data_IF_157478918264
#
_entry.id   IF_157478918264
#
_cell.length_a   1.000
_cell.length_b   1.000
_cell.length_c   1.000
_cell.angle_alpha   90.00
_cell.angle_beta   90.00
_cell.angle_gamma   90.00
#
_symmetry.space_group_name_H-M   'P 1'
#
loop_
_entity.id
_entity.type
_entity.pdbx_description
1 polymer ?
#
# COMPACT_ATOMS: atom_id res chain seq x y z
N UNK A 1 1.25 23.46 -10.69
CA UNK A 1 0.39 22.92 -11.09
C UNK A 1 -0.55 21.37 -10.35
N UNK A 2 -2.15 21.98 -9.99
CA UNK A 2 -2.55 20.52 -9.28
C UNK A 2 -2.68 19.59 -10.03
N UNK A 3 -1.83 18.56 -10.42
CA UNK A 3 -2.21 17.59 -10.99
C UNK A 3 -3.13 16.45 -10.44
N UNK A 4 -4.40 16.60 -10.48
CA UNK A 4 -5.48 15.66 -9.63
C UNK A 4 -5.76 14.45 -10.49
N UNK A 5 -4.41 13.84 -11.38
CA UNK A 5 -4.80 12.66 -11.87
C UNK A 5 -4.14 11.75 -10.72
N UNK A 6 -5.11 10.86 -10.57
CA UNK A 6 -5.40 9.95 -9.77
C UNK A 6 -4.74 8.67 -11.00
N UNK A 7 -3.47 7.96 -10.06
CA UNK A 7 -2.15 7.23 -10.94
C UNK A 7 -2.63 5.80 -11.11
N UNK A 8 -2.79 5.06 -11.89
CA UNK A 8 -3.28 4.02 -12.53
C UNK A 8 -2.72 2.94 -11.78
N UNK A 9 -3.22 1.63 -11.15
CA UNK A 9 -2.32 1.26 -10.64
C UNK A 9 -1.56 0.27 -11.41
N UNK A 10 -2.13 -0.01 -12.51
CA UNK A 10 -1.36 -0.89 -13.90
C UNK A 10 -0.19 -0.39 -14.19
N UNK A 11 -0.34 1.22 -13.75
CA UNK A 11 1.07 2.08 -14.38
C UNK A 11 2.47 1.80 -13.24
N UNK A 12 2.06 1.94 -11.55
CA UNK A 12 2.76 1.45 -10.55
C UNK A 12 1.69 1.08 -9.07
N UNK A 13 2.61 0.19 -8.50
CA UNK A 13 1.21 0.29 -7.21
C UNK A 13 2.13 1.01 -5.99
N UNK A 14 3.39 0.95 -5.86
CA UNK A 14 4.43 1.70 -5.06
C UNK A 14 5.85 1.34 -5.28
N UNK A 15 6.72 2.09 -5.16
CA UNK A 15 7.94 1.88 -5.34
C UNK A 15 8.98 2.32 -4.30
N UNK A 16 10.27 2.16 -4.16
CA UNK A 16 11.10 2.36 -2.91
C UNK A 16 12.30 3.74 -3.87
N UNK A 17 12.72 4.58 -3.12
CA UNK A 17 13.79 5.25 -3.18
C UNK A 17 14.59 5.07 -2.01
N UNK A 18 15.93 4.45 -1.88
CA UNK A 18 16.92 3.67 -0.73
C UNK A 18 17.83 5.43 -1.04
N UNK A 19 17.93 5.54 0.31
CA UNK A 19 18.77 7.05 0.54
C UNK A 19 19.34 6.38 2.18
N UNK A 20 20.39 7.38 2.31
CA UNK A 20 20.66 6.91 3.97
C UNK A 20 20.52 7.49 4.92
N UNK A 21 19.81 9.13 4.32
CA UNK A 21 19.34 9.66 5.67
C UNK A 21 17.83 9.74 6.00
N UNK A 22 17.42 9.74 4.37
CA UNK A 22 15.86 9.76 4.17
C UNK A 22 15.01 8.92 3.13
N UNK A 23 14.99 7.93 3.40
CA UNK A 23 14.82 6.37 1.95
C UNK A 23 13.24 6.05 2.52
N UNK A 24 12.47 6.56 0.95
CA UNK A 24 11.02 6.92 0.54
C UNK A 24 10.64 5.75 -0.09
N UNK A 25 9.26 5.05 0.97
CA UNK A 25 8.05 4.41 -0.13
C UNK A 25 6.93 5.40 -0.46
N UNK A 26 6.93 5.12 -1.29
CA UNK A 26 5.80 5.76 -2.17
C UNK A 26 4.81 4.47 -2.56
N UNK A 27 3.59 4.23 -1.98
CA UNK A 27 2.24 3.89 -2.17
C UNK A 27 1.12 4.80 -3.02
N UNK A 28 0.73 3.28 -3.84
CA UNK A 28 -0.57 4.16 -4.51
C UNK A 28 -2.02 4.37 -3.73
N UNK A 29 -2.33 5.43 -3.57
CA UNK A 29 -3.43 5.83 -2.85
C UNK A 29 -4.64 4.53 -3.58
N UNK A 30 -4.91 4.98 -4.45
CA UNK A 30 -5.90 3.93 -5.25
C UNK A 30 -5.66 2.01 -5.03
N UNK A 31 -4.80 1.58 -4.41
CA UNK A 31 -4.48 0.08 -3.93
C UNK A 31 -5.82 -0.31 -2.70
N UNK A 32 -5.99 -1.32 -2.52
CA UNK A 32 -6.40 -2.03 -1.90
C UNK A 32 -5.92 -1.97 -0.31
N UNK A 33 -6.61 -1.99 0.54
CA UNK A 33 -6.15 -1.73 1.89
C UNK A 33 -4.91 -2.73 2.15
N UNK A 34 -5.61 -4.25 1.83
CA UNK A 34 -4.32 -5.63 2.21
C UNK A 34 -3.23 -5.44 0.86
N UNK A 35 -3.69 -4.86 -0.77
CA UNK A 35 -2.48 -4.42 -1.01
C UNK A 35 -1.76 -3.35 -1.21
N UNK A 36 -1.67 -2.51 -0.39
CA UNK A 36 -1.29 -1.03 -0.01
C UNK A 36 -0.01 -2.27 1.41
N UNK A 37 -0.87 -2.76 2.52
CA UNK A 37 0.30 -3.62 3.31
C UNK A 37 1.26 -4.31 2.52
N UNK A 38 0.80 -5.22 1.51
CA UNK A 38 1.93 -6.25 0.99
C UNK A 38 2.69 -5.25 -0.06
N UNK A 39 2.34 -4.34 -0.46
CA UNK A 39 3.33 -3.18 -0.77
C UNK A 39 4.44 -2.42 -0.29
N UNK A 40 3.70 -2.14 0.89
CA UNK A 40 4.57 -1.26 1.84
C UNK A 40 5.71 -2.46 2.30
N UNK A 41 5.39 -3.92 2.66
CA UNK A 41 6.41 -4.53 2.92
C UNK A 41 7.44 -4.91 2.14
N UNK A 42 7.01 -5.26 0.77
CA UNK A 42 7.54 -5.56 -0.36
C UNK A 42 8.67 -4.30 -0.39
N UNK A 43 8.14 -3.00 -0.71
CA UNK A 43 9.19 -1.67 -0.83
C UNK A 43 9.65 -1.69 0.22
N UNK A 44 9.39 -1.96 1.51
CA UNK A 44 10.55 -2.15 2.72
C UNK A 44 11.64 -2.99 2.97
N UNK A 45 11.03 -4.16 1.89
CA UNK A 45 12.49 -5.17 1.72
C UNK A 45 13.56 -4.73 0.45
N UNK A 46 13.24 -3.86 -0.27
CA UNK A 46 13.81 -3.27 -1.24
C UNK A 46 14.63 -2.26 -0.30
N UNK A 47 14.50 -1.34 0.55
CA UNK A 47 15.04 -0.43 1.38
C UNK A 47 16.31 -1.51 2.44
N UNK A 48 15.62 -2.18 3.23
CA UNK A 48 16.49 -3.30 3.17
C UNK A 48 17.69 -3.99 3.09
N UNK A 49 17.85 -4.51 1.76
CA UNK A 49 18.72 -4.78 0.69
C UNK A 49 19.57 -3.56 0.13
N UNK A 50 19.25 -2.36 -0.15
CA UNK A 50 19.84 -1.30 -0.61
C UNK A 50 19.59 -1.01 -2.06
N UNK A 51 18.34 -1.33 -2.79
CA UNK A 51 18.27 -1.24 -3.87
C UNK A 51 16.98 -0.49 -4.47
N UNK A 52 17.19 0.51 -5.27
CA UNK A 52 15.65 1.05 -5.85
C UNK A 52 14.70 0.45 -6.50
N UNK A 53 13.36 0.22 -6.56
CA UNK A 53 13.03 -0.83 -6.93
C UNK A 53 12.58 -0.01 -8.59
N UNK A 54 12.54 1.70 -8.47
CA UNK A 54 11.76 2.83 -9.26
C UNK A 54 12.90 2.09 -10.38
N UNK A 55 13.87 1.85 -10.83
CA UNK A 55 15.26 2.10 -11.42
C UNK A 55 15.73 0.39 -12.33
N UNK A 56 15.35 -0.42 -11.72
CA UNK A 56 15.53 -1.85 -11.90
C UNK A 56 15.05 -2.28 -13.82
N UNK A 57 14.30 -1.53 -14.19
CA UNK A 57 14.00 -1.70 -15.48
C UNK A 57 14.55 -2.10 -16.93
N UNK A 58 15.44 -0.81 -16.95
CA UNK A 58 16.25 -0.20 -17.63
C UNK A 58 17.61 -0.38 -18.25
N UNK A 59 18.37 -1.37 -16.97
CA UNK A 59 20.05 -1.24 -17.08
C UNK A 59 20.60 -2.58 -16.85
N UNK A 60 19.44 -3.32 -15.93
CA UNK A 60 20.36 -4.87 -15.26
C UNK A 60 19.79 -6.43 -15.99
N UNK A 61 20.84 -6.65 -15.71
CA UNK A 61 20.23 -8.00 -15.84
C UNK A 61 18.96 -8.85 -15.63
N UNK A 62 17.61 -8.85 -16.46
CA UNK A 62 16.51 -9.46 -16.34
C UNK A 62 16.57 -10.69 -15.23
N UNK A 63 17.71 -10.95 -14.94
CA UNK A 63 17.96 -12.58 -14.02
C UNK A 63 17.80 -11.78 -12.57
N UNK A 64 18.63 -11.16 -12.61
CA UNK A 64 19.04 -10.42 -11.03
C UNK A 64 17.79 -9.72 -10.75
N UNK A 65 17.13 -8.81 -11.29
CA UNK A 65 15.90 -8.46 -11.00
C UNK A 65 14.76 -9.70 -10.15
N UNK A 66 14.65 -10.31 -11.63
CA UNK A 66 13.68 -11.18 -11.13
C UNK A 66 13.96 -12.02 -9.70
N UNK A 67 15.30 -12.10 -8.86
CA UNK A 67 15.32 -12.97 -8.17
C UNK A 67 15.36 -11.79 -6.82
N UNK A 68 15.62 -10.42 -7.12
CA UNK A 68 15.09 -9.89 -5.94
C UNK A 68 14.12 -9.48 -6.03
N UNK A 69 12.93 -9.66 -6.44
CA UNK A 69 11.53 -9.05 -6.81
C UNK A 69 11.60 -10.36 -6.08
N UNK A 70 11.57 -11.70 -6.25
CA UNK A 70 11.06 -12.93 -5.84
C UNK A 70 11.41 -13.16 -3.82
N UNK A 71 12.49 -12.42 -4.07
CA UNK A 71 12.96 -12.12 -2.62
C UNK A 71 12.09 -11.34 -1.68
N UNK A 72 11.73 -9.89 -2.06
CA UNK A 72 10.96 -9.43 -1.15
C UNK A 72 9.70 -9.46 -1.34
N UNK A 73 8.86 -10.46 -2.76
CA UNK A 73 8.10 -10.89 -2.70
C UNK A 73 7.30 -11.65 -1.32
N UNK A 74 8.75 -12.78 -1.20
CA UNK A 74 8.82 -14.23 -0.23
C UNK A 74 8.95 -13.34 1.32
N UNK A 75 10.02 -12.37 1.24
CA UNK A 75 9.74 -11.91 2.67
C UNK A 75 8.50 -10.85 2.97
N UNK A 76 7.60 -9.90 1.86
CA UNK A 76 6.41 -9.39 2.42
C UNK A 76 5.32 -10.58 2.82
N UNK A 77 5.34 -11.57 2.10
CA UNK A 77 4.53 -12.75 2.35
C UNK A 77 4.74 -13.39 3.45
N UNK A 78 5.89 -14.15 4.25
CA UNK A 78 6.72 -14.69 5.45
C UNK A 78 5.95 -13.34 6.49
N UNK A 79 5.92 -11.99 6.66
CA UNK A 79 5.79 -10.87 7.60
C UNK A 79 4.17 -10.90 7.62
N UNK A 80 3.62 -11.05 6.61
CA UNK A 80 1.91 -11.02 6.37
C UNK A 80 1.64 -12.48 7.09
N UNK A 81 2.43 -13.45 6.31
CA UNK A 81 1.59 -14.41 7.02
C UNK A 81 2.44 -15.72 6.87
N UNK A 82 3.24 -15.47 8.16
CA UNK A 82 4.06 -16.72 8.80
C UNK A 82 4.05 -18.09 8.52
N UNK A 83 4.72 -18.59 8.38
CA UNK A 83 4.76 -20.14 7.54
C UNK A 83 4.46 -21.22 8.73
N UNK A 84 3.98 -20.75 10.00
CA UNK A 84 4.08 -21.48 11.21
C UNK A 84 2.47 -21.47 11.20
N UNK A 85 2.36 -20.38 11.28
CA UNK A 85 0.52 -19.74 11.66
C UNK A 85 -0.22 -20.56 10.51
N UNK A 86 0.30 -20.22 9.25
CA UNK A 86 -0.20 -20.12 8.05
C UNK A 86 -0.40 -21.42 7.84
N UNK A 87 0.36 -22.99 8.52
CA UNK A 87 0.08 -24.24 8.29
C UNK A 87 -0.75 -24.75 9.39
N UNK A 88 -0.56 -24.58 10.72
CA UNK A 88 -1.16 -24.34 11.42
C UNK A 88 -3.11 -24.27 10.82
N UNK A 89 -3.60 -23.10 10.69
CA UNK A 89 -4.63 -22.59 10.57
C UNK A 89 -5.09 -23.19 9.14
N UNK A 90 -4.23 -23.63 8.05
CA UNK A 90 -4.81 -24.40 6.96
C UNK A 90 -5.16 -25.31 7.05
N UNK A 91 -4.28 -26.62 7.75
CA UNK A 91 -4.61 -27.56 8.39
C UNK A 91 -5.81 -27.72 9.17
N UNK A 92 -6.26 -26.97 10.32
CA UNK A 92 -7.48 -27.01 10.73
C UNK A 92 -8.55 -26.15 9.94
N UNK A 93 -8.61 -25.71 8.80
CA UNK A 93 -9.70 -25.21 8.31
C UNK A 93 -10.05 -25.78 7.21
N UNK A 94 -9.36 -26.57 6.69
CA UNK A 94 -9.35 -27.61 5.01
C UNK A 94 -10.31 -28.69 5.71
N UNK A 95 -10.41 -28.90 6.92
CA UNK A 95 -11.23 -30.36 7.48
C UNK A 95 -12.53 -30.19 7.28
N UNK A 96 -12.79 -28.88 7.34
CA UNK A 96 -14.11 -28.36 6.75
C UNK A 96 -14.92 -27.67 5.92
N UNK A 97 -13.64 -26.85 5.38
CA UNK A 97 -13.84 -26.47 3.78
C UNK A 97 -13.02 -26.51 2.41
N UNK A 98 -13.47 -26.81 1.55
CA UNK A 98 -12.71 -27.04 0.50
C UNK A 98 -11.63 -25.93 0.04
N UNK A 99 -10.30 -26.83 -0.43
CA UNK A 99 -9.47 -25.67 -0.84
C UNK A 99 -9.62 -24.06 -0.91
N UNK A 100 -10.57 -23.90 -2.21
CA UNK A 100 -10.99 -22.32 -2.60
C UNK A 100 -11.56 -21.62 -1.52
N UNK A 101 -12.39 -22.10 -0.64
CA UNK A 101 -12.92 -21.59 0.39
C UNK A 101 -11.95 -21.28 1.46
N UNK A 102 -11.00 -22.38 1.88
CA UNK A 102 -9.69 -22.33 3.30
C UNK A 102 -9.14 -21.44 2.49
N UNK A 103 -9.02 -20.89 1.17
CA UNK A 103 -7.77 -19.87 0.87
C UNK A 103 -8.61 -18.15 0.80
N UNK A 104 -9.97 -18.36 0.82
CA UNK A 104 -10.90 -16.96 0.79
C UNK A 104 -10.97 -16.75 2.59
N UNK A 105 -10.91 -18.13 3.60
CA UNK A 105 -10.92 -17.66 5.10
C UNK A 105 -9.13 -17.12 5.57
N UNK A 106 -8.54 -17.73 5.02
CA UNK A 106 -7.52 -17.42 5.68
C UNK A 106 -7.00 -15.78 4.94
N UNK A 107 -7.16 -15.69 3.94
CA UNK A 107 -7.01 -13.93 3.08
C UNK A 107 -7.43 -13.38 4.21
N UNK A 108 -8.50 -13.35 4.62
CA UNK A 108 -9.64 -12.69 5.66
C UNK A 108 -8.79 -12.50 6.85
N UNK A 109 -8.77 -13.84 7.59
CA UNK A 109 -8.30 -13.92 8.84
C UNK A 109 -6.34 -13.48 8.80
N UNK A 110 -5.84 -13.39 8.00
CA UNK A 110 -4.57 -12.80 7.96
C UNK A 110 -4.42 -11.28 7.18
N UNK A 111 -5.57 -11.02 6.84
CA UNK A 111 -5.52 -9.90 6.24
C UNK A 111 -4.61 -8.85 5.27
N UNK A 112 -4.73 -10.00 4.04
CA UNK A 112 -3.76 -10.13 3.50
C UNK A 112 -4.78 -10.74 2.11
N UNK A 113 -4.39 -10.37 0.48
CA UNK A 113 -4.55 -10.75 -0.85
C UNK A 113 -4.49 -12.23 -0.46
N UNK A 114 -5.59 -12.79 -1.37
CA UNK A 114 -5.87 -14.17 -1.75
C UNK A 114 -4.99 -14.73 -2.50
N UNK A 115 -4.10 -13.87 -3.34
CA UNK A 115 -3.46 -14.34 -4.12
C UNK A 115 -2.15 -14.67 -3.26
N UNK A 116 -1.64 -14.51 -2.24
CA UNK A 116 -0.62 -14.52 -1.01
C UNK A 116 -0.72 -16.12 -0.79
N UNK A 117 -1.88 -16.05 0.22
CA UNK A 117 -2.60 -17.43 0.77
C UNK A 117 -2.47 -18.63 -0.39
N UNK A 118 -3.14 -18.17 -2.05
CA UNK A 118 -2.64 -19.18 -2.71
C UNK A 118 -1.20 -19.24 -3.08
N UNK A 119 -0.40 -18.66 -3.09
CA UNK A 119 1.05 -18.96 -3.36
C UNK A 119 1.65 -19.91 -2.36
N UNK A 120 1.46 -19.27 -1.14
CA UNK A 120 1.76 -19.69 0.24
C UNK A 120 0.84 -21.64 -0.11
N UNK A 121 0.01 -21.48 0.02
CA UNK A 121 -0.55 -23.11 -0.55
C UNK A 121 0.32 -23.68 -1.77
N UNK A 122 0.14 -23.25 -2.65
CA UNK A 122 1.08 -23.28 -3.66
C UNK A 122 2.83 -24.18 -3.15
N UNK A 123 2.80 -23.45 -2.68
CA UNK A 123 4.97 -23.49 -1.99
C UNK A 123 4.18 -24.39 -1.51
N UNK A 124 3.35 -24.92 -0.96
CA UNK A 124 3.55 -25.92 0.40
C UNK A 124 3.12 -27.27 -0.11
N UNK A 125 2.38 -26.77 -1.38
CA UNK A 125 2.12 -28.55 -2.27
C UNK A 125 0.66 -28.94 -1.55
N UNK A 126 -0.22 -27.78 -1.39
CA UNK A 126 -1.36 -27.87 -0.52
C UNK A 126 -2.63 -27.50 -1.82
N UNK A 127 -2.12 -26.98 -3.22
CA UNK A 127 -2.85 -27.28 -4.23
C UNK A 127 -2.28 -27.07 -5.53
N UNK A 128 -2.82 -27.65 -6.64
CA UNK A 128 -1.87 -27.78 -7.78
C UNK A 128 -1.68 -26.16 -8.57
N UNK A 129 -1.16 -25.84 -9.74
CA UNK A 129 -1.14 -24.69 -10.34
C UNK A 129 -2.52 -24.34 -10.76
N UNK A 130 -3.20 -25.27 -11.19
CA UNK A 130 -4.60 -24.93 -11.73
C UNK A 130 -5.35 -24.28 -10.90
N UNK A 131 -5.76 -24.27 -9.55
CA UNK A 131 -6.31 -23.61 -8.88
C UNK A 131 -5.83 -22.70 -8.29
N UNK A 132 -4.26 -22.40 -8.06
CA UNK A 132 -3.54 -21.03 -8.16
C UNK A 132 -4.29 -19.93 -9.30
N UNK A 133 -3.83 -20.64 -10.58
CA UNK A 133 -4.15 -19.35 -11.29
C UNK A 133 -5.76 -19.47 -11.46
N UNK A 134 -6.68 -19.81 -11.60
CA UNK A 134 -8.28 -19.92 -11.16
C UNK A 134 -7.94 -18.66 -10.11
N UNK A 135 -7.64 -18.89 -8.87
CA UNK A 135 -7.98 -18.13 -7.98
C UNK A 135 -6.99 -16.58 -7.75
N UNK A 136 -6.09 -16.82 -8.57
CA UNK A 136 -5.18 -15.17 -9.33
C UNK A 136 -6.80 -14.35 -10.19
N UNK A 137 -6.81 -15.41 -10.91
CA UNK A 137 -7.84 -14.61 -12.25
C UNK A 137 -8.77 -14.33 -11.52
N UNK A 138 -9.48 -14.66 -10.22
CA UNK A 138 -10.27 -14.58 -9.57
C UNK A 138 -10.67 -13.46 -8.77
N UNK A 139 -9.14 -12.90 -8.12
CA UNK A 139 -8.67 -11.46 -7.75
C UNK A 139 -8.18 -10.25 -8.68
N UNK A 140 -8.09 -10.84 -9.59
CA UNK A 140 -8.20 -9.65 -10.50
C UNK A 140 -9.33 -9.19 -11.22
N UNK A 141 -10.17 -10.32 -11.20
CA UNK A 141 -11.79 -10.14 -11.65
C UNK A 141 -12.07 -9.27 -10.48
N UNK A 142 -12.28 -9.66 -9.44
CA UNK A 142 -12.98 -9.02 -7.74
C UNK A 142 -12.44 -7.47 -7.45
N UNK A 143 -11.28 -7.65 -7.91
CA UNK A 143 -10.30 -5.65 -8.19
C UNK A 143 -11.11 -4.91 -9.13
N UNK A 144 -11.01 -5.40 -10.20
CA UNK A 144 -11.94 -4.72 -11.29
C UNK A 144 -13.20 -4.41 -10.50
N UNK A 145 -14.32 -5.06 -10.45
CA UNK A 145 -15.51 -4.89 -10.05
C UNK A 145 -15.33 -4.05 -8.76
N UNK A 146 -14.30 -4.11 -7.86
CA UNK A 146 -14.39 -3.17 -6.21
C UNK A 146 -13.77 -2.00 -6.93
N UNK A 147 -13.20 -1.73 -8.48
CA UNK A 147 -12.66 -0.37 -8.81
C UNK A 147 -14.22 0.23 -9.28
N UNK A 148 -14.87 -0.31 -10.09
CA UNK A 148 -15.90 -0.16 -10.76
C UNK A 148 -17.32 0.22 -9.79
N UNK A 149 -17.30 -1.02 -9.01
CA UNK A 149 -18.55 0.23 -7.62
C UNK A 149 -17.90 1.57 -7.08
N UNK A 150 -16.42 1.31 -6.98
CA UNK A 150 -16.10 2.78 -6.32
C UNK A 150 -16.03 3.62 -7.17
N UNK A 151 -15.99 4.19 -8.22
CA UNK A 151 -16.16 5.13 -9.06
C UNK A 151 -17.84 5.62 -8.95
N UNK A 152 -18.74 4.76 -9.22
CA UNK A 152 -20.39 5.24 -8.97
C UNK A 152 -20.44 5.42 -7.42
N UNK A 153 -20.21 5.01 -6.17
CA UNK A 153 -20.12 5.53 -4.89
C UNK A 153 -19.47 6.99 -5.22
N UNK A 154 -18.53 7.17 -5.63
CA UNK A 154 -17.52 8.64 -5.19
C UNK A 154 -18.57 9.81 -5.54
N UNK A 155 -19.48 10.04 -4.76
CA UNK A 155 -20.19 11.18 -4.50
C UNK A 155 -19.22 12.30 -4.27
N UNK A 156 -18.99 13.53 -4.46
CA UNK A 156 -17.96 14.70 -3.60
C UNK A 156 -17.45 14.53 -2.51
N UNK A 157 -16.31 14.20 -2.16
CA UNK A 157 -15.89 14.25 -1.08
C UNK A 157 -15.76 15.42 -0.10
N UNK A 158 -15.56 15.37 0.93
CA UNK A 158 -15.32 16.70 1.79
C UNK A 158 -13.64 17.22 0.92
N UNK A 159 -13.66 18.69 0.46
CA UNK A 159 -12.55 19.23 0.27
C UNK A 159 -11.50 18.91 1.48
N UNK A 160 -11.84 19.62 2.89
CA UNK A 160 -11.32 19.54 3.79
C UNK A 160 -10.76 18.33 4.29
N UNK A 161 -11.64 17.24 4.16
CA UNK A 161 -11.21 16.14 4.60
C UNK A 161 -9.82 15.11 3.75
N UNK A 162 -10.39 15.58 2.81
CA UNK A 162 -9.34 15.06 1.44
C UNK A 162 -8.01 15.65 1.79
N UNK A 163 -7.75 17.27 2.16
CA UNK A 163 -7.03 17.59 2.41
C UNK A 163 -6.10 17.44 3.29
N UNK A 164 -6.86 17.38 5.07
CA UNK A 164 -6.31 17.23 6.20
C UNK A 164 -5.76 15.48 6.05
N UNK A 165 -6.42 14.50 5.04
CA UNK A 165 -5.40 13.55 5.07
C UNK A 165 -4.38 13.20 4.01
N UNK A 166 -3.89 14.33 3.75
CA UNK A 166 -2.27 14.73 2.61
C UNK A 166 -1.22 15.35 3.31
N UNK A 167 -1.83 15.81 4.87
CA UNK A 167 -0.57 16.61 5.78
C UNK A 167 -0.72 15.84 6.75
N UNK A 168 0.31 15.09 7.33
CA UNK A 168 0.68 14.82 8.30
C UNK A 168 0.35 15.88 9.81
N UNK A 169 -0.43 15.85 10.42
CA UNK A 169 -0.91 16.59 11.59
C UNK A 169 0.12 16.86 12.38
N UNK A 170 1.40 16.00 13.10
CA UNK A 170 2.37 16.63 13.54
C UNK A 170 3.25 17.56 13.09
N UNK A 171 3.70 17.34 11.51
CA UNK A 171 4.11 18.15 10.71
C UNK A 171 3.04 19.60 10.68
N UNK A 172 2.07 19.55 10.21
CA UNK A 172 0.95 20.47 10.23
C UNK A 172 1.20 21.80 12.06
N UNK A 173 0.52 20.72 13.17
CA UNK A 173 1.00 21.54 14.67
C UNK A 173 1.92 22.05 14.61
N UNK A 174 3.66 21.78 14.02
CA UNK A 174 4.84 22.69 14.50
C UNK A 174 5.16 23.33 13.05
N UNK A 175 4.42 23.69 12.17
CA UNK A 175 4.24 24.76 11.36
C UNK A 175 3.22 25.84 11.53
N UNK A 176 2.44 25.25 12.29
CA UNK A 176 1.19 26.34 12.62
C UNK A 176 2.17 27.00 13.96
N UNK A 177 2.69 26.51 14.45
CA UNK A 177 3.12 27.03 15.91
C UNK A 177 4.53 27.55 15.58
N UNK A 178 5.38 27.38 14.39
CA UNK A 178 6.59 28.02 13.90
C UNK A 178 5.91 29.00 12.98
N UNK A 179 4.95 29.07 12.44
CA UNK A 179 4.38 30.29 12.22
C UNK A 179 3.40 31.16 13.27
N UNK A 180 2.97 31.00 14.65
CA UNK A 180 2.60 31.76 15.23
C UNK A 180 3.61 32.24 16.04
N UNK A 181 4.75 32.01 16.11
CA UNK A 181 6.15 32.58 17.02
C UNK A 181 6.69 33.51 16.01
N UNK A 182 6.59 33.76 14.80
CA UNK A 182 7.33 34.31 13.78
C UNK A 182 8.52 33.73 13.25
N UNK A 183 8.99 32.50 13.67
CA UNK A 183 9.57 32.04 13.14
C UNK A 183 9.63 31.37 11.98
N UNK A 184 8.65 31.13 11.28
CA UNK A 184 7.84 30.80 9.44
C UNK A 184 7.26 31.50 9.55
N UNK A 185 7.24 32.46 8.04
CA UNK A 185 6.43 33.15 7.57
C UNK A 185 5.39 32.43 6.89
N UNK A 186 4.27 33.25 7.39
CA UNK A 186 2.98 32.32 6.77
C UNK A 186 2.81 31.98 5.84
N UNK A 187 3.84 32.95 4.90
CA UNK A 187 3.26 32.12 3.00
C UNK A 187 3.87 30.92 2.71
N UNK A 188 5.58 31.01 3.33
CA UNK A 188 6.35 29.99 3.27
C UNK A 188 5.13 28.61 3.97
N UNK A 189 4.70 28.87 5.26
CA UNK A 189 3.93 27.57 5.17
C UNK A 189 2.26 27.76 4.49
N UNK A 190 1.69 28.54 3.73
CA UNK A 190 1.23 28.49 2.45
C UNK A 190 1.14 27.60 1.51
N UNK A 191 2.52 27.73 1.19
CA UNK A 191 3.41 26.93 0.63
C UNK A 191 4.09 25.60 0.80
N UNK A 192 3.95 25.41 1.92
CA UNK A 192 4.61 23.85 2.83
C UNK A 192 3.33 22.78 2.33
N UNK A 193 1.90 23.39 2.73
CA UNK A 193 0.56 22.89 2.67
C UNK A 193 0.14 22.68 1.72
N UNK A 194 0.60 23.82 0.62
CA UNK A 194 0.07 24.03 -0.50
C UNK A 194 -2.13 24.30 -0.04
N UNK A 195 -1.59 25.32 0.66
CA UNK A 195 -2.91 26.20 0.65
C UNK A 195 -2.82 27.92 0.63
N UNK A 196 -3.70 28.27 0.53
CA UNK A 196 -4.20 29.48 1.39
C UNK A 196 -4.81 29.89 2.40
N UNK A 197 -4.67 31.46 3.10
CA UNK A 197 -4.81 31.82 3.95
C UNK A 197 -6.42 31.52 4.79
N UNK A 198 -7.08 31.58 4.11
CA UNK A 198 -8.50 30.86 4.62
C UNK A 198 -8.26 29.23 4.54
N UNK A 199 -7.89 28.42 3.74
CA UNK A 199 -7.81 27.14 3.96
C UNK A 199 -6.90 26.67 5.17
N UNK A 200 -5.63 27.31 5.46
CA UNK A 200 -5.20 27.05 6.38
C UNK A 200 -5.40 27.10 7.81
N UNK A 201 -6.18 28.33 7.58
CA UNK A 201 -6.86 28.38 9.37
C UNK A 201 -8.08 27.68 9.48
N UNK A 202 -8.66 27.76 8.20
CA UNK A 202 -10.24 26.22 8.30
C UNK A 202 -9.23 24.89 8.95
N UNK A 203 -7.91 24.43 8.26
CA UNK A 203 -7.22 23.18 9.08
C UNK A 203 -6.90 23.45 10.20
N UNK A 204 -6.21 24.75 10.40
CA UNK A 204 -5.86 25.35 11.93
C UNK A 204 -6.92 24.74 12.84
N UNK A 205 -8.60 25.21 12.66
CA UNK A 205 -9.52 24.54 13.34
C UNK A 205 -9.43 22.97 13.46
N UNK A 206 -9.78 22.40 12.32
CA UNK A 206 -10.08 21.09 12.11
C UNK A 206 -9.15 20.52 12.73
N UNK A 207 -7.41 20.95 13.01
CA UNK A 207 -6.31 20.07 13.01
C UNK A 207 -5.94 20.64 14.26
N UNK A 208 -6.31 21.62 14.96
CA UNK A 208 -5.74 21.89 16.02
C UNK A 208 -6.01 21.57 17.96
N UNK A 209 -7.18 20.34 17.63
CA UNK A 209 -7.66 20.03 18.51
C UNK A 209 -7.17 18.68 19.17
N UNK A 210 -5.87 18.18 18.49
CA UNK A 210 -5.05 16.95 18.80
C UNK A 210 -3.91 16.70 19.52
#
# INVERSE_FOLDING_TARGET
SNTHRALNIDEFRAFAMVDDFAPLIFINSNESINGKLFSLLHEFAHICIGENSLFNDRYSNGKEIKKTESICNAVAAEILVPQVFFKEKWNSTIINYEAKKTISILSESFKCGVTVIARKALDNNFIDISLYDEMAQLAVKNYFDYRKRRKEDSGGGDYYRTLSSRIDHRFFGMLRNSAAEGKTLYSDAFRLTNTNRSTFATLAEKLGDG
#
